data_IF_880581222485
#
_entry.id   IF_880581222485
#
_cell.length_a   1.000
_cell.length_b   1.000
_cell.length_c   1.000
_cell.angle_alpha   90.00
_cell.angle_beta   90.00
_cell.angle_gamma   90.00
#
_symmetry.space_group_name_H-M   'P 1'
#
loop_
_entity.id
_entity.type
_entity.pdbx_description
1 polymer ?
#
# COMPACT_ATOMS: atom_id res chain seq x y z
N UNK A 1 -13.82 -4.93 -1.52
CA UNK A 1 -14.10 -4.77 0.27
C UNK A 1 -14.52 -3.57 0.20
N UNK A 2 -15.65 -3.11 0.87
CA UNK A 2 -15.59 -1.58 1.20
C UNK A 2 -14.04 -1.25 2.38
N UNK A 3 -13.73 0.20 1.67
CA UNK A 3 -12.60 0.85 2.72
C UNK A 3 -12.93 1.15 4.06
N UNK A 4 -12.22 0.76 4.82
CA UNK A 4 -12.31 1.34 6.35
C UNK A 4 -12.73 2.76 6.42
N UNK A 5 -13.42 3.09 7.68
CA UNK A 5 -13.87 4.64 7.65
C UNK A 5 -12.88 5.00 7.41
N UNK A 6 -11.66 4.88 8.51
CA UNK A 6 -10.76 6.20 8.17
C UNK A 6 -10.16 6.46 7.40
N UNK A 7 -10.77 6.34 6.21
CA UNK A 7 -10.17 6.49 4.79
C UNK A 7 -11.19 6.77 4.00
N UNK A 8 -12.61 6.23 4.48
CA UNK A 8 -13.39 6.94 3.10
C UNK A 8 -14.22 7.76 3.91
N UNK A 9 -14.64 7.98 5.33
CA UNK A 9 -15.50 9.01 6.10
C UNK A 9 -14.92 10.26 6.11
N UNK A 10 -16.10 11.13 5.36
CA UNK A 10 -15.51 12.47 5.01
C UNK A 10 -14.80 13.68 6.19
N UNK A 11 -15.09 13.04 7.81
CA UNK A 11 -14.54 13.62 8.61
C UNK A 11 -12.91 12.82 8.85
N UNK A 12 -12.95 11.97 8.42
CA UNK A 12 -11.73 10.99 8.78
C UNK A 12 -10.35 11.30 8.13
N UNK A 13 -10.49 10.30 6.88
CA UNK A 13 -10.22 11.17 5.38
C UNK A 13 -9.25 12.59 5.54
N UNK A 14 -9.89 13.70 5.80
CA UNK A 14 -9.35 14.58 5.66
C UNK A 14 -8.16 15.22 6.54
N UNK A 15 -8.59 14.31 7.90
CA UNK A 15 -7.32 14.71 9.37
C UNK A 15 -6.31 13.86 9.14
N UNK A 16 -6.51 12.49 8.39
CA UNK A 16 -5.64 10.87 7.86
C UNK A 16 -3.87 11.57 7.83
N UNK A 17 -3.23 12.69 7.31
CA UNK A 17 -2.30 12.99 7.09
C UNK A 17 -1.44 13.83 8.36
N UNK A 18 -2.54 14.78 9.16
CA UNK A 18 -2.36 15.69 10.34
C UNK A 18 -2.27 14.33 11.10
N UNK A 19 -2.93 13.64 11.49
CA UNK A 19 -3.01 12.74 12.67
C UNK A 19 -1.58 11.89 12.48
N UNK A 20 -0.75 11.74 11.54
CA UNK A 20 0.62 11.31 11.52
C UNK A 20 1.77 12.22 10.59
N UNK A 21 1.98 13.15 11.20
CA UNK A 21 2.50 14.06 10.09
C UNK A 21 4.05 14.04 9.62
N UNK A 22 4.71 12.75 10.35
CA UNK A 22 5.95 12.82 10.04
C UNK A 22 5.49 11.65 9.20
N UNK A 23 6.15 11.86 8.08
CA UNK A 23 6.40 10.85 6.71
C UNK A 23 7.75 10.24 6.77
N UNK A 24 8.73 10.49 7.05
CA UNK A 24 10.08 9.71 6.99
C UNK A 24 9.78 8.15 6.94
N UNK A 25 8.57 7.33 7.36
CA UNK A 25 8.05 6.31 6.34
C UNK A 25 9.17 6.20 5.44
N UNK A 26 8.54 7.08 4.19
CA UNK A 26 8.12 6.96 2.62
C UNK A 26 9.79 6.79 2.60
N UNK A 27 10.49 7.84 2.75
CA UNK A 27 12.27 8.24 2.61
C UNK A 27 12.54 6.76 1.78
N UNK A 28 12.44 5.90 2.57
CA UNK A 28 13.40 4.05 1.71
C UNK A 28 12.73 3.86 0.33
N UNK A 29 11.38 4.12 0.15
CA UNK A 29 10.35 4.01 -1.09
C UNK A 29 10.81 5.08 -2.10
N UNK A 30 10.54 6.07 -1.99
CA UNK A 30 11.25 7.18 -2.22
C UNK A 30 13.32 6.70 -2.97
N UNK A 31 14.22 6.24 -1.88
CA UNK A 31 15.73 5.90 -2.64
C UNK A 31 15.44 4.48 -3.05
N UNK A 32 14.53 3.73 -3.14
CA UNK A 32 14.12 2.56 -3.76
C UNK A 32 13.93 2.59 -5.50
N UNK A 33 13.05 3.80 -5.37
CA UNK A 33 12.62 4.48 -6.76
C UNK A 33 13.96 5.39 -7.34
N UNK A 34 15.08 5.51 -6.83
CA UNK A 34 16.16 6.24 -7.03
C UNK A 34 16.94 4.96 -7.60
N UNK A 35 17.53 4.02 -6.62
CA UNK A 35 17.84 2.71 -7.18
C UNK A 35 17.86 1.73 -7.97
N UNK A 36 16.62 1.91 -8.37
CA UNK A 36 16.10 1.17 -9.38
C UNK A 36 15.86 2.23 -10.58
N UNK A 37 16.22 3.27 -10.70
CA UNK A 37 15.96 4.01 -11.65
C UNK A 37 14.66 4.43 -12.60
N UNK A 38 13.68 4.07 -11.45
CA UNK A 38 12.14 4.37 -11.88
C UNK A 38 11.94 5.17 -12.32
N UNK A 39 11.40 5.51 -13.88
CA UNK A 39 10.90 6.86 -14.10
C UNK A 39 9.46 6.81 -14.14
N UNK A 40 8.97 5.75 -13.93
CA UNK A 40 7.36 5.46 -14.30
C UNK A 40 6.86 4.47 -12.75
N UNK A 41 5.91 4.83 -11.86
CA UNK A 41 5.60 4.52 -10.55
C UNK A 41 3.83 4.04 -10.54
N UNK A 42 3.92 2.84 -10.04
CA UNK A 42 1.98 2.53 -9.70
C UNK A 42 1.97 2.03 -8.63
N UNK A 43 1.14 3.49 -7.73
CA UNK A 43 1.21 3.69 -6.29
C UNK A 43 -0.51 2.64 -5.98
N UNK A 44 0.02 1.02 -5.13
CA UNK A 44 -1.58 0.39 -5.03
C UNK A 44 -1.55 0.40 -3.76
N UNK A 45 -2.61 1.25 -3.39
CA UNK A 45 -3.57 1.54 -2.03
C UNK A 45 -2.42 3.15 -1.56
N UNK A 46 -2.84 4.02 -2.83
CA UNK A 46 -2.25 5.51 -2.44
C UNK A 46 -2.53 6.26 -1.09
N UNK A 47 -3.57 5.52 -0.97
CA UNK A 47 -4.27 6.54 0.09
C UNK A 47 -4.33 8.14 -0.37
N UNK A 48 -4.27 9.06 0.73
CA UNK A 48 -3.97 10.61 0.28
C UNK A 48 -3.17 10.94 -0.69
N UNK A 49 -2.58 9.96 -1.34
CA UNK A 49 -1.22 10.33 -2.36
C UNK A 49 0.08 11.01 -1.69
N UNK A 50 -0.02 10.74 -0.50
CA UNK A 50 1.80 11.57 0.10
C UNK A 50 3.06 10.95 -0.66
N UNK A 51 2.97 9.65 -1.19
CA UNK A 51 4.00 9.23 -1.50
C UNK A 51 3.60 9.33 -3.46
N UNK A 52 3.09 9.11 -3.94
CA UNK A 52 2.37 9.52 -5.39
C UNK A 52 2.94 11.04 -5.20
N UNK A 53 2.50 12.26 -4.83
CA UNK A 53 2.88 13.34 -5.16
C UNK A 53 4.59 13.70 -4.68
N UNK A 54 5.43 13.13 -3.61
CA UNK A 54 6.73 13.35 -3.66
C UNK A 54 7.36 12.72 -4.75
N UNK A 55 7.03 11.59 -5.55
CA UNK A 55 7.73 10.89 -6.55
C UNK A 55 7.37 11.95 -7.74
N UNK A 56 6.01 12.32 -8.03
CA UNK A 56 5.51 13.02 -9.12
C UNK A 56 6.35 14.40 -8.85
N UNK A 57 6.40 14.98 -7.95
CA UNK A 57 7.71 16.44 -7.44
C UNK A 57 9.22 16.17 -7.92
N UNK A 58 9.77 14.93 -7.90
CA UNK A 58 10.85 14.35 -8.45
C UNK A 58 10.73 14.13 -10.10
N UNK A 59 9.76 14.02 -10.63
CA UNK A 59 9.90 14.14 -12.19
C UNK A 59 9.56 12.39 -12.21
N UNK A 60 9.03 11.81 -11.69
CA UNK A 60 8.53 10.20 -12.02
C UNK A 60 7.04 10.43 -12.34
N UNK A 61 6.69 9.82 -13.35
CA UNK A 61 5.32 9.50 -13.87
C UNK A 61 4.85 8.52 -13.12
N UNK A 62 3.76 9.11 -12.25
CA UNK A 62 2.89 8.46 -11.19
C UNK A 62 1.14 8.46 -11.44
N UNK A 63 0.65 6.88 -11.30
CA UNK A 63 -0.11 6.45 -11.30
C UNK A 63 -0.99 6.27 -9.55
N UNK A 64 -2.09 6.82 -9.21
CA UNK A 64 -2.04 6.89 -7.86
C UNK A 64 -3.42 5.65 -7.89
N UNK A 65 -3.58 4.58 -7.35
CA UNK A 65 -4.84 4.14 -7.16
C UNK A 65 -5.42 3.61 -5.82
N UNK A 66 -6.18 3.67 -5.69
CA UNK A 66 -6.73 3.20 -4.24
C UNK A 66 -8.18 3.27 -4.22
N UNK A 67 -8.93 2.34 -3.30
CA UNK A 67 -10.25 2.02 -3.28
C UNK A 67 -10.96 2.92 -2.75
N UNK A 68 -11.01 4.01 -1.56
CA UNK A 68 -11.37 4.49 -0.81
C UNK A 68 -11.26 6.02 -1.85
N UNK A 69 -12.69 6.50 -2.16
CA UNK A 69 -13.26 7.75 -2.64
C UNK A 69 -12.48 9.07 -1.66
N UNK A 70 -12.99 8.86 -0.39
CA UNK A 70 -12.77 10.14 0.48
C UNK A 70 -11.11 10.04 0.89
N UNK A 71 -10.19 9.29 0.87
CA UNK A 71 -8.67 9.40 0.20
C UNK A 71 -8.06 9.96 -0.88
N UNK A 72 -8.92 9.35 -1.90
CA UNK A 72 -8.71 10.02 -3.16
C UNK A 72 -8.78 11.89 -3.22
N UNK A 73 -10.12 11.74 -2.94
CA UNK A 73 -10.73 13.23 -3.06
C UNK A 73 -9.35 14.26 -1.97
N UNK A 74 -9.13 13.73 -0.75
CA UNK A 74 -7.87 14.47 -0.35
C UNK A 74 -6.48 14.34 -1.31
N UNK A 75 -6.30 13.32 -1.95
CA UNK A 75 -5.41 13.66 -3.06
C UNK A 75 -5.08 14.68 -3.41
N UNK A 76 -6.45 14.16 -4.12
CA UNK A 76 -7.19 15.27 -5.46
C UNK A 76 -6.87 16.82 -5.22
N UNK A 77 -6.78 17.16 -4.15
CA UNK A 77 -7.06 18.49 -3.07
C UNK A 77 -5.58 19.12 -3.07
N UNK A 78 -4.67 18.40 -2.83
CA UNK A 78 -3.14 18.89 -2.72
C UNK A 78 -2.66 19.49 -4.26
N UNK A 79 -1.69 20.46 -3.29
CA UNK A 79 -1.20 20.81 -4.43
C UNK A 79 0.25 19.89 -5.23
N UNK A 80 0.33 19.84 -6.57
CA UNK A 80 0.73 19.42 -7.52
C UNK A 80 0.09 17.85 -7.78
N UNK A 81 -1.35 17.56 -7.27
CA UNK A 81 -2.03 16.75 -7.56
C UNK A 81 -2.44 16.43 -9.42
N UNK A 82 -2.39 17.56 -9.82
CA UNK A 82 -2.38 17.59 -11.52
C UNK A 82 -1.34 16.54 -12.10
N UNK A 83 -0.38 16.52 -11.52
CA UNK A 83 1.23 15.76 -12.15
C UNK A 83 0.67 14.25 -12.29
N UNK A 84 -0.14 13.64 -11.27
CA UNK A 84 -0.40 11.93 -11.02
C UNK A 84 -1.75 11.95 -12.05
N UNK A 85 -1.97 10.79 -12.49
CA UNK A 85 -3.27 10.11 -13.00
C UNK A 85 -3.95 9.42 -11.42
N UNK A 86 -4.66 9.61 -11.24
CA UNK A 86 -5.70 8.89 -9.92
C UNK A 86 -6.84 8.31 -10.38
N UNK A 87 -6.50 6.79 -9.98
CA UNK A 87 -7.97 5.54 -10.38
C UNK A 87 -8.34 5.11 -9.36
N UNK A 88 -9.69 5.27 -9.09
CA UNK A 88 -10.60 5.05 -8.01
C UNK A 88 -11.01 3.42 -8.29
N UNK A 89 -10.44 2.91 -7.67
CA UNK A 89 -10.98 1.30 -7.18
C UNK A 89 -9.91 0.63 -6.91
N UNK A 90 -10.01 -0.75 -6.56
CA UNK A 90 -8.95 -2.16 -6.70
C UNK A 90 -7.44 -2.75 -7.33
N UNK A 91 -6.91 -2.91 -7.59
CA UNK A 91 -5.90 -3.55 -8.37
C UNK A 91 -6.49 -4.35 -10.11
N UNK A 92 -8.03 -4.49 -9.41
CA UNK A 92 -8.48 -5.16 -10.49
C UNK A 92 -9.01 -4.13 -11.57
N UNK A 93 -9.28 -2.82 -11.12
CA UNK A 93 -9.93 -1.93 -12.15
C UNK A 93 -8.32 -1.84 -13.32
N UNK A 94 -7.46 -1.84 -12.91
CA UNK A 94 -6.36 -1.34 -13.95
C UNK A 94 -6.26 -2.76 -15.02
N UNK A 95 -7.05 -3.76 -15.53
CA UNK A 95 -7.27 -4.25 -16.46
C UNK A 95 -7.95 -3.80 -17.45
N UNK A 96 -8.98 -2.62 -17.12
CA UNK A 96 -9.55 -1.46 -17.69
C UNK A 96 -9.44 -0.82 -18.43
N UNK A 97 -8.01 -0.28 -17.81
CA UNK A 97 -7.15 1.24 -18.17
C UNK A 97 -7.33 0.79 -19.52
N UNK A 98 -7.43 1.83 -20.48
CA UNK A 98 -6.43 2.07 -21.98
C UNK A 98 -6.08 3.38 -22.14
N UNK A 99 -4.76 3.16 -22.41
CA UNK A 99 -3.99 2.68 -22.52
C UNK A 99 -3.23 1.41 -21.23
N UNK A 100 -3.25 0.27 -21.52
CA UNK A 100 -2.97 -0.53 -20.25
C UNK A 100 -1.55 -0.03 -19.98
N UNK A 101 -1.73 -0.16 -18.14
CA UNK A 101 -0.21 0.08 -17.34
C UNK A 101 0.40 -0.16 -17.89
N UNK A 102 1.65 0.56 -17.90
CA UNK A 102 3.53 -0.21 -18.46
C UNK A 102 4.34 0.47 -17.42
N UNK A 103 4.79 -0.08 -16.11
CA UNK A 103 5.39 0.86 -14.89
C UNK A 103 6.51 0.37 -14.89
N UNK A 104 7.84 1.06 -14.52
CA UNK A 104 9.43 0.52 -14.10
C UNK A 104 9.03 -0.22 -12.74
N UNK A 105 8.23 0.60 -11.87
CA UNK A 105 8.25 0.17 -10.27
C UNK A 105 6.39 0.29 -9.70
N UNK A 106 6.20 -0.82 -9.02
CA UNK A 106 4.75 -0.65 -8.22
C UNK A 106 5.21 -0.62 -6.88
N UNK A 107 4.09 -0.29 -6.28
CA UNK A 107 5.26 -0.44 -5.01
C UNK A 107 3.62 -0.07 -4.14
N UNK A 108 3.04 -1.11 -2.75
CA UNK A 108 2.17 -1.03 -1.61
C UNK A 108 2.84 -0.60 -0.76
N UNK A 109 2.81 0.29 0.14
CA UNK A 109 3.20 1.51 1.04
C UNK A 109 2.25 1.20 2.14
N UNK A 110 2.44 1.22 3.32
CA UNK A 110 1.76 1.75 4.52
C UNK A 110 0.97 0.60 4.78
N UNK A 111 1.86 -0.91 4.44
CA UNK A 111 1.02 -1.90 4.77
C UNK A 111 -0.43 -2.22 4.19
N UNK A 112 -0.71 -1.63 3.03
CA UNK A 112 -1.68 -2.00 1.70
C UNK A 112 -2.11 -3.26 1.69
N UNK A 113 -0.53 -3.94 1.47
CA UNK A 113 -0.74 -5.06 0.87
C UNK A 113 -1.82 -6.23 2.42
N UNK A 114 -1.72 -5.84 3.75
CA UNK A 114 -2.58 -6.37 4.50
C UNK A 114 -3.87 -6.25 4.56
N UNK A 115 -4.51 -5.04 4.03
CA UNK A 115 -5.95 -4.81 4.13
C UNK A 115 -6.43 -5.80 2.78
N UNK A 116 -5.46 -6.04 1.95
CA UNK A 116 -6.40 -7.33 0.74
C UNK A 116 -6.32 -9.05 1.73
N UNK A 117 -7.23 -9.01 2.20
CA UNK A 117 -7.94 -9.98 3.44
C UNK A 117 -8.10 -11.32 2.59
N UNK A 118 -8.84 -11.38 1.26
CA UNK A 118 -9.21 -12.46 0.38
C UNK A 118 -8.12 -12.83 -0.18
N UNK A 119 -8.11 -14.37 -0.75
CA UNK A 119 -7.12 -14.73 -1.20
C UNK A 119 -6.94 -14.87 -3.01
N UNK A 120 -8.26 -14.83 -3.38
CA UNK A 120 -8.43 -14.50 -4.96
C UNK A 120 -8.39 -13.10 -5.42
N UNK A 121 -8.86 -12.04 -4.26
CA UNK A 121 -8.36 -10.82 -4.60
C UNK A 121 -7.09 -10.45 -4.44
N UNK A 122 -6.10 -11.00 -3.47
CA UNK A 122 -4.81 -11.00 -3.01
C UNK A 122 -4.26 -11.41 -4.17
N UNK A 123 -4.44 -12.68 -4.71
CA UNK A 123 -3.69 -13.55 -6.09
C UNK A 123 -4.28 -12.28 -7.21
N UNK A 124 -5.25 -11.44 -7.15
CA UNK A 124 -5.51 -10.69 -8.47
C UNK A 124 -4.58 -9.70 -8.44
N UNK A 125 -4.78 -8.95 -7.69
CA UNK A 125 -3.59 -8.05 -6.86
C UNK A 125 -1.85 -8.35 -6.85
N UNK A 126 -1.44 -8.94 -7.08
CA UNK A 126 -0.18 -9.80 -7.34
C UNK A 126 0.01 -9.67 -8.76
N UNK A 127 -1.44 -10.47 -9.55
CA UNK A 127 -0.60 -10.58 -10.87
C UNK A 127 -1.28 -9.50 -11.70
N UNK A 128 -2.29 -8.28 -11.42
CA UNK A 128 -2.60 -7.11 -11.59
C UNK A 128 -1.23 -6.01 -11.44
N UNK A 129 -0.38 -6.13 -10.35
CA UNK A 129 1.09 -5.66 -10.30
C UNK A 129 1.81 -6.41 -10.73
N UNK A 130 2.35 -7.59 -11.40
CA UNK A 130 3.09 -7.91 -12.34
C UNK A 130 2.54 -7.29 -13.62
N UNK A 131 0.96 -7.56 -14.49
CA UNK A 131 1.01 -7.26 -15.50
C UNK A 131 1.21 -5.75 -16.17
N UNK A 132 1.05 -5.15 -15.33
CA UNK A 132 1.49 -3.52 -15.16
C UNK A 132 2.76 -3.13 -14.93
N UNK A 133 3.84 -4.40 -14.53
CA UNK A 133 4.82 -3.87 -14.51
C UNK A 133 5.91 -4.47 -16.22
N UNK A 134 6.56 -3.38 -16.56
CA UNK A 134 7.59 -3.94 -17.69
C UNK A 134 8.71 -4.96 -17.50
N UNK A 135 8.86 -5.94 -18.62
CA UNK A 135 9.93 -6.88 -18.28
C UNK A 135 11.45 -6.16 -17.43
N UNK A 136 11.73 -6.75 -16.58
CA UNK A 136 13.05 -6.06 -15.47
C UNK A 136 11.96 -5.36 -14.74
N UNK A 137 10.54 -4.56 -14.80
CA UNK A 137 10.21 -3.86 -13.71
C UNK A 137 10.18 -4.87 -12.11
N UNK A 138 9.83 -4.07 -11.24
CA UNK A 138 9.86 -4.63 -9.90
C UNK A 138 8.55 -4.16 -8.71
N UNK A 139 7.87 -4.69 -8.42
CA UNK A 139 6.76 -4.51 -6.98
C UNK A 139 8.08 -4.82 -6.10
N UNK A 140 6.99 -3.55 -5.24
CA UNK A 140 7.77 -3.29 -3.57
C UNK A 140 6.72 -3.10 -2.80
N UNK A 141 6.56 -4.45 -1.89
CA UNK A 141 5.34 -4.41 -0.76
C UNK A 141 6.03 -4.15 0.53
N UNK A 142 5.14 -3.62 1.49
CA UNK A 142 5.49 -3.59 2.69
C UNK A 142 4.18 -4.67 3.67
N UNK A 143 4.89 -5.31 4.80
CA UNK A 143 3.81 -6.08 5.21
C UNK A 143 4.68 -5.91 7.13
N UNK A 144 3.78 -6.14 7.61
CA UNK A 144 4.03 -6.70 9.49
C UNK A 144 4.46 -8.20 9.22
N UNK A 145 5.56 -8.55 9.47
CA UNK A 145 6.20 -9.40 10.19
C UNK A 145 4.84 -10.43 11.60
N UNK A 146 4.34 -11.27 11.03
CA UNK A 146 3.91 -12.15 12.20
C UNK A 146 4.18 -12.26 13.24
N UNK A 147 5.65 -12.86 12.94
CA UNK A 147 6.27 -13.61 14.12
C UNK A 147 6.77 -12.52 15.57
N UNK A 148 6.27 -10.87 14.91
CA UNK A 148 6.53 -9.56 15.58
C UNK A 148 5.79 -9.32 16.70
N UNK A 149 4.09 -10.36 16.23
CA UNK A 149 2.80 -10.12 16.96
C UNK A 149 2.59 -8.31 17.01
N UNK A 150 2.92 -7.59 16.30
CA UNK A 150 2.75 -6.02 16.16
C UNK A 150 1.25 -5.55 16.80
N UNK A 151 0.68 -6.48 16.86
CA UNK A 151 -1.25 -6.51 17.19
C UNK A 151 -1.14 -6.63 18.71
N UNK A 152 0.03 -7.14 19.05
CA UNK A 152 -0.14 -6.93 20.94
C UNK A 152 -0.09 -5.74 21.39
N UNK A 153 0.84 -4.68 20.81
CA UNK A 153 0.52 -3.73 20.99
C UNK A 153 -0.58 -2.19 20.69
N UNK A 154 -1.51 -3.00 20.11
CA UNK A 154 -2.83 -2.79 19.77
C UNK A 154 -3.74 -2.07 20.78
N UNK A 155 -3.54 -1.80 22.07
CA UNK A 155 -4.37 -1.76 23.37
C UNK A 155 -5.00 0.00 23.57
N UNK A 156 -5.76 0.06 24.02
CA UNK A 156 -5.95 1.67 24.53
C UNK A 156 -5.15 1.96 24.85
N UNK A 157 -4.93 1.56 26.42
CA UNK A 157 -4.22 2.42 27.02
C UNK A 157 -2.73 2.26 26.56
N UNK A 158 -1.96 1.97 25.47
CA UNK A 158 -0.59 1.58 24.38
C UNK A 158 -0.68 3.19 23.69
N UNK A 159 -2.05 2.92 23.05
CA UNK A 159 -1.96 4.00 21.70
C UNK A 159 -2.97 5.24 21.75
N UNK A 160 -3.47 5.57 22.85
CA UNK A 160 -4.48 6.64 23.04
C UNK A 160 -3.64 7.61 23.28
N UNK A 161 -4.01 8.50 22.65
CA UNK A 161 -3.21 10.17 22.08
C UNK A 161 -4.28 11.59 21.63
N UNK A 162 -3.97 12.48 22.16
CA UNK A 162 -4.52 13.61 21.53
C UNK A 162 -3.92 14.65 20.67
N UNK A 163 -3.92 15.17 19.51
CA UNK A 163 -3.41 15.85 18.55
C UNK A 163 -4.34 16.95 18.28
N UNK A 164 -3.74 18.32 18.15
CA UNK A 164 -4.48 19.46 17.95
C UNK A 164 -4.36 19.60 16.77
N UNK A 165 -5.33 19.37 15.82
CA UNK A 165 -5.76 19.56 14.11
C UNK A 165 -6.11 20.99 13.92
N UNK A 166 -5.57 21.42 12.69
CA UNK A 166 -5.58 22.73 12.32
C UNK A 166 -6.82 22.77 11.58
N UNK A 167 -7.93 23.93 13.06
CA UNK A 167 -9.30 24.37 12.10
C UNK A 167 -10.38 23.10 12.32
N UNK A 168 -10.02 21.97 13.18
CA UNK A 168 -10.34 20.79 13.62
C UNK A 168 -10.89 20.72 15.60
N UNK A 169 -9.59 21.47 15.74
CA UNK A 169 -9.24 20.85 16.93
C UNK A 169 -8.94 19.68 17.85
N UNK A 170 -8.99 19.63 19.22
CA UNK A 170 -8.30 18.41 19.96
C UNK A 170 -9.05 17.33 18.79
N UNK A 171 -8.31 16.13 18.74
CA UNK A 171 -8.92 14.57 18.65
C UNK A 171 -8.09 13.69 19.15
N UNK A 172 -8.74 13.44 19.97
CA UNK A 172 -8.45 11.83 20.49
C UNK A 172 -8.49 10.70 19.71
N UNK A 173 -7.36 9.72 19.53
CA UNK A 173 -7.65 8.51 19.08
C UNK A 173 -6.83 7.25 20.06
N UNK A 174 -7.73 6.21 19.80
CA UNK A 174 -6.76 4.76 20.20
C UNK A 174 -6.74 3.54 19.43
N UNK A 175 -6.12 2.57 19.10
CA UNK A 175 -6.44 1.43 17.99
C UNK A 175 -6.78 0.37 19.28
N UNK A 176 -7.78 -0.30 19.18
CA UNK A 176 -8.01 -1.90 19.85
C UNK A 176 -8.47 -3.13 18.91
N UNK A 177 -7.47 -4.08 19.54
CA UNK A 177 -7.52 -5.07 18.75
C UNK A 177 -8.89 -5.60 19.57
N UNK A 178 -10.00 -5.78 18.10
CA UNK A 178 -11.72 -6.52 18.86
C UNK A 178 -11.55 -8.17 18.34
N UNK A 179 -11.01 -8.62 17.53
CA UNK A 179 -10.64 -10.06 17.47
C UNK A 179 -9.47 -10.63 16.44
N UNK A 180 -8.62 -11.48 17.46
CA UNK A 180 -7.27 -12.03 16.96
C UNK A 180 -8.05 -13.42 16.80
N UNK A 181 -7.45 -13.99 15.37
CA UNK A 181 -7.98 -14.90 14.80
C UNK A 181 -7.08 -15.40 13.71
N UNK A 182 -5.69 -15.41 13.86
CA UNK A 182 -4.70 -15.46 12.69
C UNK A 182 -5.24 -16.66 11.44
N UNK A 183 -4.85 -16.31 10.30
CA UNK A 183 -4.01 -14.91 10.04
C UNK A 183 -4.66 -13.37 10.03
N UNK A 184 -5.70 -13.72 10.47
CA UNK A 184 -6.28 -12.18 10.95
C UNK A 184 -6.28 -12.04 11.85
N UNK A 185 -6.31 -10.20 11.74
CA UNK A 185 -6.30 -9.43 13.23
C UNK A 185 -7.74 -8.16 12.90
N UNK A 186 -8.56 -8.31 13.93
CA UNK A 186 -9.39 -7.14 13.27
C UNK A 186 -9.55 -5.94 14.50
N UNK A 187 -9.51 -5.11 14.61
CA UNK A 187 -9.02 -3.58 15.14
C UNK A 187 -10.15 -2.49 14.92
N UNK A 188 -10.36 -2.12 16.20
CA UNK A 188 -11.28 -0.71 15.68
C UNK A 188 -10.05 0.84 16.41
N UNK A 189 -10.07 1.46 15.32
CA UNK A 189 -9.52 2.25 15.58
C UNK A 189 -11.17 3.95 16.24
N UNK A 190 -10.79 4.26 17.58
CA UNK A 190 -11.94 5.29 17.65
C UNK A 190 -11.11 6.65 17.85
N UNK A 191 -12.32 8.11 17.57
CA UNK A 191 -12.01 9.11 17.10
C UNK A 191 -12.34 9.86 17.91
N UNK A 192 -12.38 10.80 18.69
CA UNK A 192 -12.92 11.65 19.69
C UNK A 192 -12.92 12.70 19.13
N UNK A 193 -13.88 14.01 18.74
CA UNK A 193 -13.51 15.50 18.82
C UNK A 193 -13.92 15.78 19.08
N UNK A 194 -13.33 16.86 20.05
CA UNK A 194 -13.61 17.74 21.22
C UNK A 194 -14.93 19.08 20.94
N UNK A 195 -14.35 19.27 19.60
CA UNK A 195 -15.68 20.29 19.09
C UNK A 195 -16.83 20.31 19.02
N UNK A 196 -17.50 18.94 19.35
CA UNK A 196 -18.73 18.92 19.47
C UNK A 196 -19.11 17.48 19.85
N UNK A 197 -17.90 16.49 20.50
CA UNK A 197 -18.05 15.45 21.23
C UNK A 197 -18.86 14.10 20.49
N UNK A 198 -18.30 14.57 19.42
CA UNK A 198 -18.72 13.54 18.36
C UNK A 198 -17.94 12.34 18.68
N UNK A 199 -18.02 11.47 18.64
CA UNK A 199 -16.98 9.86 18.32
C UNK A 199 -17.16 9.12 17.23
N UNK A 200 -16.42 8.66 16.32
CA UNK A 200 -16.61 8.22 15.38
C UNK A 200 -15.34 6.49 15.36
N UNK A 201 -15.72 5.74 14.81
CA UNK A 201 -15.38 4.28 14.65
C UNK A 201 -14.70 3.55 13.53
N UNK A 202 -13.33 3.69 13.10
CA UNK A 202 -12.82 2.61 11.70
C UNK A 202 -12.77 1.68 12.44
N UNK A 203 -13.57 0.21 11.79
CA UNK A 203 -13.32 -1.56 11.58
C UNK A 203 -12.28 -1.56 10.78
N UNK A 204 -11.03 -1.85 10.98
CA UNK A 204 -10.09 -2.71 10.55
C UNK A 204 -9.94 -4.58 10.40
N UNK A 205 -9.65 -5.03 9.08
CA UNK A 205 -9.32 -6.27 8.79
C UNK A 205 -8.34 -6.54 8.15
N UNK A 206 -6.98 -7.11 9.55
CA UNK A 206 -5.94 -7.10 8.08
C UNK A 206 -5.42 -8.76 8.70
N UNK A 207 -4.61 -9.01 7.25
CA UNK A 207 -4.43 -9.94 6.84
C UNK A 207 -3.12 -10.62 7.41
N UNK A 208 -2.34 -10.86 8.55
CA UNK A 208 -1.17 -11.41 8.35
C UNK A 208 -0.36 -12.49 7.87
N UNK A 209 0.11 -12.04 6.98
CA UNK A 209 1.23 -13.44 6.09
C UNK A 209 2.26 -13.36 6.35
N UNK A 210 3.03 -14.35 6.55
CA UNK A 210 4.14 -14.74 6.82
C UNK A 210 5.19 -14.57 5.59
N UNK A 211 6.43 -14.83 5.87
CA UNK A 211 7.52 -14.06 4.40
C UNK A 211 7.26 -15.15 3.27
N UNK A 212 7.22 -16.55 4.15
CA UNK A 212 7.15 -17.44 2.85
C UNK A 212 5.85 -17.48 2.13
N UNK A 213 4.99 -17.58 3.20
CA UNK A 213 3.55 -17.05 2.48
C UNK A 213 3.76 -15.53 1.26
N UNK A 214 4.08 -15.06 1.64
CA UNK A 214 4.24 -13.35 0.75
C UNK A 214 5.19 -14.49 -0.91
N UNK A 215 6.68 -14.93 -0.29
CA UNK A 215 7.28 -15.30 -1.68
C UNK A 215 6.95 -16.32 -2.20
N UNK A 216 5.84 -17.37 -1.70
CA UNK A 216 5.12 -18.08 -2.78
C UNK A 216 4.47 -17.49 -3.36
N UNK A 217 3.49 -16.48 -3.14
CA UNK A 217 2.04 -15.60 -3.58
C UNK A 217 2.96 -15.05 -4.60
N UNK A 218 4.53 -14.42 -4.44
CA UNK A 218 4.56 -13.90 -5.57
C UNK A 218 5.18 -14.53 -6.39
N UNK A 219 5.82 -15.58 -6.60
CA UNK A 219 6.32 -16.30 -7.31
C UNK A 219 4.95 -17.14 -7.91
N UNK A 220 3.85 -17.47 -7.58
CA UNK A 220 2.73 -17.82 -8.20
C UNK A 220 2.36 -16.50 -8.92
N UNK A 221 2.43 -15.63 -8.76
CA UNK A 221 1.70 -14.30 -9.66
C UNK A 221 3.16 -14.01 -10.97
N UNK A 222 4.74 -14.73 -11.07
CA UNK A 222 5.37 -14.55 -11.99
C UNK A 222 6.42 -13.35 -11.52
N UNK A 223 6.25 -13.37 -10.00
CA UNK A 223 7.33 -12.15 -9.60
C UNK A 223 8.27 -12.60 -8.09
N UNK A 224 10.05 -12.86 -8.98
CA UNK A 224 10.91 -13.37 -7.75
C UNK A 224 11.34 -12.59 -6.80
N UNK A 225 11.05 -13.05 -5.77
CA UNK A 225 11.66 -12.06 -4.72
C UNK A 225 12.99 -12.08 -4.67
N UNK A 226 14.08 -10.69 -5.03
CA UNK A 226 14.98 -10.38 -4.74
C UNK A 226 15.73 -9.52 -3.97
N UNK A 227 15.11 -9.22 -2.87
CA UNK A 227 15.55 -8.97 -1.34
C UNK A 227 14.67 -8.55 -0.83
N UNK A 228 14.68 -8.63 0.53
CA UNK A 228 13.78 -8.50 1.69
C UNK A 228 14.79 -7.73 2.99
N UNK A 229 14.35 -6.60 3.34
CA UNK A 229 14.92 -5.58 3.83
C UNK A 229 13.66 -5.23 5.11
N UNK A 230 14.48 -4.97 6.14
CA UNK A 230 13.82 -4.52 7.84
C UNK A 230 13.04 -3.32 6.94
N UNK A 231 12.06 -2.82 7.55
CA UNK A 231 11.42 -1.63 7.32
C UNK A 231 12.27 -0.20 8.36
N UNK A 232 12.79 0.72 7.86
CA UNK A 232 14.01 1.61 8.67
C UNK A 232 13.06 2.08 10.16
N UNK A 233 11.81 2.82 9.56
CA UNK A 233 11.25 3.25 10.51
C UNK A 233 10.37 2.58 11.78
N UNK A 234 10.42 0.77 11.65
CA UNK A 234 9.66 -0.59 12.41
C UNK A 234 10.24 -1.00 12.27
N UNK A 235 11.76 -1.50 12.48
CA UNK A 235 13.20 -2.37 12.75
C UNK A 235 12.32 -4.00 13.43
N UNK A 236 12.70 -4.91 12.77
CA UNK A 236 12.27 -6.07 13.42
C UNK A 236 10.53 -6.35 13.73
N UNK A 237 9.59 -5.60 12.92
CA UNK A 237 8.33 -5.39 12.84
C UNK A 237 7.77 -5.42 11.38
N UNK A 238 7.91 -4.82 10.81
CA UNK A 238 7.96 -4.99 9.31
C UNK A 238 8.70 -5.29 8.26
N UNK A 239 8.47 -5.84 7.39
CA UNK A 239 9.20 -6.18 5.91
C UNK A 239 8.85 -5.33 4.77
N UNK A 240 10.21 -5.07 4.23
CA UNK A 240 9.71 -4.19 2.97
C UNK A 240 10.61 -5.74 1.76
N UNK A 241 9.41 -6.46 0.95
CA UNK A 241 9.87 -7.25 -0.09
C UNK A 241 9.76 -6.57 -1.35
N UNK A 242 11.06 -6.94 -2.60
CA UNK A 242 11.33 -5.99 -3.26
C UNK A 242 11.38 -7.83 -4.37
N UNK A 243 10.28 -7.45 -5.30
CA UNK A 243 10.46 -8.84 -6.42
C UNK A 243 10.36 -8.22 -7.49
N UNK A 244 10.85 -8.68 -8.83
CA UNK A 244 11.46 -8.38 -9.93
C UNK A 244 10.14 -9.33 -10.89
N UNK A 245 9.96 -8.47 -11.97
CA UNK A 245 9.12 -9.45 -13.26
C UNK A 245 10.35 -9.73 -14.12
N UNK A 246 11.04 -10.50 -14.48
CA UNK A 246 11.85 -11.20 -15.23
C UNK A 246 11.66 -11.30 -16.65
N UNK A 247 12.23 -10.61 -17.61
CA UNK A 247 12.02 -11.49 -19.10
C UNK A 247 11.43 -12.80 -19.08
N UNK A 248 10.21 -13.11 -19.57
CA UNK A 248 10.18 -14.55 -19.58
C UNK A 248 11.31 -15.45 -20.33
N UNK A 249 11.59 -16.58 -19.76
CA UNK A 249 12.70 -16.91 -21.30
C UNK A 249 12.04 -16.79 -22.29
N UNK A 250 12.33 -16.30 -23.64
CA UNK A 250 12.29 -16.50 -24.88
C UNK A 250 12.02 -18.13 -25.08
N UNK A 251 10.96 -18.28 -25.24
CA UNK A 251 10.68 -19.56 -25.48
C UNK A 251 11.61 -20.40 -27.03
N UNK A 252 12.66 -21.01 -26.50
CA UNK A 252 14.31 -21.56 -27.03
C UNK A 252 13.43 -21.80 -29.07
N UNK A 253 13.26 -21.36 -29.88
CA UNK A 253 13.03 -22.07 -30.69
C UNK A 253 13.42 -22.90 -30.88
N UNK A 254 13.12 -24.34 -31.36
CA UNK A 254 12.94 -25.32 -31.45
C UNK A 254 14.19 -25.47 -32.53
N UNK A 255 15.50 -26.00 -32.41
CA UNK A 255 16.88 -26.45 -33.63
C UNK A 255 15.82 -26.56 -34.96
N UNK A 256 16.23 -25.47 -35.87
CA UNK A 256 16.07 -25.96 -37.70
C UNK A 256 16.99 -27.20 -37.87
N UNK A 257 16.13 -28.44 -37.91
CA UNK A 257 16.61 -29.59 -38.19
C UNK A 257 17.04 -29.47 -40.01
N UNK A 258 18.17 -29.14 -40.49
CA UNK A 258 18.68 -28.90 -41.57
C UNK A 258 18.52 -30.20 -41.83
N UNK A 259 17.59 -30.86 -42.90
CA UNK A 259 17.72 -32.39 -43.63
C UNK A 259 18.51 -32.23 -44.60
N UNK A 260 19.40 -33.08 -44.54
CA UNK A 260 19.78 -33.28 -46.03
C UNK A 260 19.21 -34.42 -46.92
#
# INVERSE_FOLDING_TARGET
>A
MAPDAHFEHPRLAPIYDALDPDRSDLLPYLALAEELGARSVLDIGCGTGVLALQLAARGTAVMGLDPAGGSLAVARAKPGADAVRWVHGDAGALAALDPPVAVDLAVMTGNAAQAVTDDDAWATTLRAAHDALRPGGHLVLETRDPSARAWEGWTEAATRRTEHLPGVGAVETWVQVTRLALPLVASTTSFVFASDGAVLESHSLLRFRSREEVTRDLAHAGLDVVDVRDAPDRPGLELVVLSGRWPGAAAAAPPRTTGR
#
